data_IF_770204477249
#
_entry.id   IF_770204477249
#
_cell.length_a   1.000
_cell.length_b   1.000
_cell.length_c   1.000
_cell.angle_alpha   90.00
_cell.angle_beta   90.00
_cell.angle_gamma   90.00
#
_symmetry.space_group_name_H-M   'P 1'
#
loop_
_entity.id
_entity.type
_entity.pdbx_description
1 polymer ?
#
# COMPACT_ATOMS: atom_id res chain seq x y z
N UNK A 1 -0.91 6.20 10.08
CA UNK A 1 -0.97 6.42 8.82
C UNK A 1 -3.17 6.65 8.31
N UNK A 2 -3.86 7.05 7.78
CA UNK A 2 -4.90 7.14 7.97
C UNK A 2 -5.49 6.20 7.09
N UNK A 3 -6.27 5.24 7.90
CA UNK A 3 -7.04 3.87 7.15
C UNK A 3 -7.91 4.69 5.79
N UNK A 4 -7.86 3.88 5.11
CA UNK A 4 -8.86 4.79 3.85
C UNK A 4 -8.50 6.24 3.00
N UNK A 5 -7.08 6.68 3.11
CA UNK A 5 -6.33 7.73 2.64
C UNK A 5 -5.57 6.91 1.37
N UNK A 6 -5.41 5.56 1.52
CA UNK A 6 -4.44 5.43 0.40
C UNK A 6 -5.01 5.85 -1.01
N UNK A 7 -6.05 5.94 -1.59
CA UNK A 7 -6.16 5.57 -2.88
C UNK A 7 -6.18 7.62 -3.05
N UNK A 8 -6.59 7.86 -2.46
CA UNK A 8 -6.23 10.01 -1.97
C UNK A 8 -4.40 10.06 -2.74
N UNK A 9 -4.07 9.31 -1.80
CA UNK A 9 -2.56 9.39 -1.44
C UNK A 9 -2.08 9.15 -3.08
N UNK A 10 -2.01 7.89 -3.94
CA UNK A 10 -1.82 7.68 -5.11
C UNK A 10 -2.46 8.41 -6.03
N UNK A 11 -3.34 8.81 -5.60
CA UNK A 11 -3.85 9.79 -7.32
C UNK A 11 -2.92 11.51 -7.05
N UNK A 12 -2.97 11.64 -6.00
CA UNK A 12 -1.88 12.93 -5.89
C UNK A 12 -0.55 12.56 -6.01
N UNK A 13 0.31 11.38 -5.88
CA UNK A 13 1.54 11.06 -6.34
C UNK A 13 1.62 10.63 -7.95
N UNK A 14 0.59 10.09 -8.61
CA UNK A 14 0.54 10.00 -9.72
C UNK A 14 0.47 11.55 -10.68
N UNK A 15 -0.14 12.53 -10.28
CA UNK A 15 -0.45 13.69 -11.15
C UNK A 15 0.98 14.61 -10.70
N UNK A 16 1.38 14.11 -10.03
CA UNK A 16 3.18 14.90 -9.50
C UNK A 16 4.04 14.05 -9.86
N UNK A 17 3.96 12.71 -10.27
CA UNK A 17 4.41 12.30 -11.19
C UNK A 17 4.89 12.71 -12.96
N UNK A 18 3.98 12.78 -13.40
CA UNK A 18 2.92 13.44 -14.88
C UNK A 18 3.97 14.57 -14.28
N UNK A 19 3.45 15.38 -13.71
CA UNK A 19 3.92 17.09 -13.88
C UNK A 19 5.46 16.80 -13.49
N UNK A 20 5.89 16.18 -12.65
CA UNK A 20 7.62 16.19 -12.78
C UNK A 20 8.06 15.80 -13.99
N UNK A 21 7.38 14.61 -15.03
CA UNK A 21 8.02 14.13 -16.56
C UNK A 21 7.95 15.07 -17.19
N UNK A 22 6.31 15.82 -17.22
CA UNK A 22 6.19 16.67 -18.44
C UNK A 22 7.45 17.73 -18.31
N UNK A 23 8.18 18.34 -17.44
CA UNK A 23 9.24 19.51 -16.66
C UNK A 23 10.27 18.56 -17.39
N UNK A 24 10.87 17.17 -17.59
CA UNK A 24 11.72 16.65 -17.53
C UNK A 24 12.32 16.33 -17.05
N UNK A 25 11.95 16.09 -15.41
CA UNK A 25 12.38 15.55 -14.66
C UNK A 25 11.99 14.33 -13.85
N UNK A 26 13.21 13.45 -14.36
CA UNK A 26 13.29 11.82 -14.42
C UNK A 26 13.57 11.70 -13.25
N UNK A 27 14.32 12.32 -12.43
CA UNK A 27 14.60 11.78 -10.75
C UNK A 27 13.11 12.12 -10.03
N UNK A 28 12.72 13.15 -10.14
CA UNK A 28 11.57 12.92 -8.92
C UNK A 28 10.83 12.27 -9.93
N UNK A 29 9.99 12.05 -11.12
CA UNK A 29 9.44 10.64 -11.37
C UNK A 29 9.62 9.83 -10.75
N UNK A 30 10.60 9.26 -10.91
CA UNK A 30 11.23 7.96 -9.95
C UNK A 30 11.14 8.21 -8.49
N UNK A 31 11.12 8.64 -7.98
CA UNK A 31 11.63 9.45 -6.47
C UNK A 31 9.92 9.34 -6.46
N UNK A 32 8.84 9.76 -6.70
CA UNK A 32 7.91 9.69 -6.74
C UNK A 32 7.13 8.47 -6.94
N UNK A 33 7.57 7.57 -8.06
CA UNK A 33 7.25 6.18 -7.85
C UNK A 33 7.55 5.23 -6.93
N UNK A 34 8.72 5.49 -6.25
CA UNK A 34 9.10 4.73 -5.18
C UNK A 34 8.54 5.10 -4.19
N UNK A 35 7.62 6.27 -3.43
CA UNK A 35 6.55 6.87 -2.76
C UNK A 35 5.54 5.64 -2.91
N UNK A 36 4.91 5.83 -4.49
CA UNK A 36 3.74 5.19 -4.82
C UNK A 36 3.66 3.67 -4.37
N UNK A 37 5.17 3.02 -4.74
CA UNK A 37 5.31 1.77 -4.66
C UNK A 37 4.95 1.36 -3.05
N UNK A 38 5.44 2.52 -1.74
CA UNK A 38 4.69 2.23 -0.84
C UNK A 38 3.19 1.99 -0.27
N UNK A 39 2.37 2.88 -0.86
CA UNK A 39 1.24 3.43 -0.70
C UNK A 39 0.26 1.70 -1.59
N UNK A 40 0.95 1.34 -2.62
CA UNK A 40 0.45 0.33 -3.34
C UNK A 40 0.59 -0.98 -2.99
N UNK A 41 2.11 -1.24 -2.20
CA UNK A 41 1.76 -2.44 -1.17
C UNK A 41 1.16 -2.74 -0.21
N UNK A 42 0.73 -0.95 0.71
CA UNK A 42 -0.37 -1.55 2.03
C UNK A 42 -1.21 -1.66 1.10
N UNK A 43 -1.79 -1.17 0.14
CA UNK A 43 -2.85 -0.91 -0.45
C UNK A 43 -3.42 -2.37 -0.70
N UNK A 44 -2.10 -3.42 -1.15
CA UNK A 44 -2.61 -5.15 -1.47
C UNK A 44 -2.83 -6.14 -0.26
N UNK A 45 -2.18 -4.98 1.03
CA UNK A 45 -2.31 -5.99 2.02
C UNK A 45 -4.03 -5.49 3.11
N UNK A 46 -4.20 -7.15 2.95
CA UNK A 46 -5.77 -7.01 3.77
C UNK A 46 -6.00 -6.22 5.41
N UNK A 47 -4.77 -6.35 6.38
CA UNK A 47 -4.68 -5.91 7.47
C UNK A 47 -5.10 -3.68 7.16
N UNK A 48 -4.34 -3.60 6.51
CA UNK A 48 -4.05 -2.31 5.94
C UNK A 48 -5.55 -1.66 5.67
N UNK A 49 -6.19 -2.36 4.85
CA UNK A 49 -7.37 -1.83 4.85
C UNK A 49 -8.92 -2.10 5.75
N UNK A 50 -8.43 -2.21 6.89
CA UNK A 50 -9.22 -2.40 7.60
C UNK A 50 -9.37 -1.62 9.49
N UNK A 51 -10.21 -1.74 10.36
CA UNK A 51 -10.00 -0.96 11.37
C UNK A 51 -9.03 -2.33 12.21
N UNK A 52 -8.84 -3.61 11.82
CA UNK A 52 -8.23 -4.59 12.29
C UNK A 52 -6.49 -4.41 11.97
N UNK A 53 -6.17 -3.38 11.78
CA UNK A 53 -4.39 -3.39 11.69
C UNK A 53 -3.49 -3.96 12.25
N UNK A 54 -4.03 -3.56 14.00
CA UNK A 54 -3.36 -4.40 14.51
C UNK A 54 -3.65 -5.76 15.20
N UNK A 55 -5.13 -6.42 14.55
CA UNK A 55 -5.77 -7.14 15.62
C UNK A 55 -6.64 -6.54 15.73
N UNK A 56 -7.53 -6.79 16.96
CA UNK A 56 -9.07 -6.42 16.83
C UNK A 56 -8.66 -5.31 18.12
N UNK A 57 -8.93 -4.40 17.80
CA UNK A 57 -8.75 -3.12 18.77
C UNK A 57 -9.60 -3.33 19.92
N UNK A 58 -9.49 -2.84 21.19
CA UNK A 58 -10.85 -2.44 22.15
C UNK A 58 -11.98 -1.82 21.56
N UNK A 59 -13.11 -2.06 21.74
CA UNK A 59 -14.47 -1.80 21.07
C UNK A 59 -15.41 -1.12 22.33
N UNK A 60 -15.93 -0.23 22.41
CA UNK A 60 -16.42 0.38 23.32
C UNK A 60 -17.88 0.22 22.26
N UNK A 61 -18.82 0.19 23.36
CA UNK A 61 -20.63 0.15 22.79
C UNK A 61 -21.24 1.67 23.05
N UNK A 62 -21.47 1.86 21.51
CA UNK A 62 -22.61 3.65 21.65
C UNK A 62 -23.96 2.97 21.11
N UNK A 63 -24.82 3.24 21.90
CA UNK A 63 -26.19 3.02 21.24
C UNK A 63 -26.51 1.12 21.36
N UNK A 64 -25.96 0.63 21.74
CA UNK A 64 -26.09 -0.96 21.37
C UNK A 64 -24.81 -1.22 20.38
N UNK A 65 -24.21 -0.37 19.77
CA UNK A 65 -23.21 -1.18 18.68
C UNK A 65 -21.90 -0.62 19.41
N UNK A 66 -20.77 -1.85 18.38
CA UNK A 66 -19.85 -1.97 18.86
C UNK A 66 -18.87 -1.13 18.08
N UNK A 67 -18.08 -0.04 18.41
CA UNK A 67 -16.95 0.55 17.93
C UNK A 67 -15.76 0.24 18.17
N UNK A 68 -14.18 0.81 17.03
CA UNK A 68 -13.41 0.44 17.92
C UNK A 68 -12.74 2.22 18.49
N UNK A 69 -12.25 1.69 20.02
CA UNK A 69 -11.79 2.83 20.52
C UNK A 69 -11.36 3.64 19.59
N UNK A 70 -10.91 5.53 19.63
CA UNK A 70 -9.89 6.22 19.20
C UNK A 70 -8.39 5.87 19.29
N UNK A 71 -7.98 6.23 18.05
CA UNK A 71 -6.57 5.15 18.22
C UNK A 71 -5.44 6.01 19.06
N UNK A 72 -5.60 7.17 19.46
CA UNK A 72 -4.96 8.50 20.27
C UNK A 72 -5.13 8.23 21.63
N UNK A 73 -6.41 7.48 21.97
CA UNK A 73 -6.85 7.09 23.41
C UNK A 73 -5.64 5.91 23.88
N UNK A 74 -5.72 6.28 25.35
CA UNK A 74 -4.60 5.69 26.31
C UNK A 74 -4.78 3.83 26.12
N UNK A 75 -6.04 3.78 26.19
CA UNK A 75 -6.97 2.18 25.68
C UNK A 75 -6.00 1.73 24.67
N UNK A 76 -6.15 2.45 23.61
CA UNK A 76 -5.70 1.73 22.52
C UNK A 76 -4.09 1.83 22.40
N UNK A 77 -3.17 2.72 23.05
CA UNK A 77 -2.16 2.83 22.97
C UNK A 77 -1.52 1.47 23.80
N UNK A 78 -2.22 1.36 25.12
CA UNK A 78 -2.09 0.03 25.81
C UNK A 78 -2.41 -1.34 25.46
N UNK A 79 -3.51 -1.45 24.85
CA UNK A 79 -3.83 -2.55 23.87
C UNK A 79 -2.89 -2.98 22.53
N UNK A 80 -2.29 -2.17 21.71
CA UNK A 80 -1.38 -2.23 21.14
C UNK A 80 0.65 -2.58 21.86
N UNK A 81 0.68 -2.84 23.01
CA UNK A 81 1.24 -3.21 22.95
C UNK A 81 1.45 -4.65 23.68
N UNK A 82 0.27 -5.31 23.36
CA UNK A 82 -0.34 -6.67 23.66
C UNK A 82 0.36 -7.84 22.72
N UNK A 83 0.57 -8.89 22.69
CA UNK A 83 0.81 -9.86 21.94
C UNK A 83 0.01 -10.37 20.62
N UNK A 84 -1.17 -10.36 21.07
CA UNK A 84 -2.21 -10.02 19.85
C UNK A 84 -1.81 -8.88 18.68
N UNK A 85 -1.56 -7.83 19.08
CA UNK A 85 -1.49 -6.37 18.64
C UNK A 85 -0.29 -6.39 17.89
N UNK A 86 0.74 -7.67 17.75
CA UNK A 86 1.56 -7.85 16.88
C UNK A 86 1.71 -8.49 15.84
N UNK A 87 0.45 -9.43 15.20
CA UNK A 87 -0.47 -10.22 14.17
C UNK A 87 0.40 -8.90 13.00
N UNK A 88 -0.06 -7.99 12.64
CA UNK A 88 0.60 -6.92 12.13
C UNK A 88 1.75 -7.21 11.04
N UNK A 89 2.98 -7.03 12.30
CA UNK A 89 4.29 -7.10 11.50
C UNK A 89 4.60 -8.91 11.44
N UNK A 90 3.96 -9.45 12.61
CA UNK A 90 4.40 -11.14 12.04
C UNK A 90 3.74 -11.29 10.51
N UNK A 91 2.62 -10.88 10.43
CA UNK A 91 2.20 -10.94 8.99
C UNK A 91 3.01 -10.51 8.05
N UNK A 92 2.79 -9.42 7.98
CA UNK A 92 3.78 -8.07 7.09
C UNK A 92 5.42 -8.73 7.12
N UNK A 93 6.11 -9.03 7.31
CA UNK A 93 7.25 -9.01 7.80
C UNK A 93 7.45 -10.41 8.06
N UNK A 94 7.55 -10.84 9.10
CA UNK A 94 7.81 -12.59 10.40
C UNK A 94 7.58 -13.43 9.16
N UNK A 95 6.59 -13.27 8.55
CA UNK A 95 5.99 -14.66 7.79
C UNK A 95 6.09 -15.13 6.70
N UNK A 96 6.40 -13.35 6.12
CA UNK A 96 7.06 -13.52 4.71
C UNK A 96 8.80 -14.01 4.44
N UNK A 97 9.13 -13.55 5.48
CA UNK A 97 10.72 -14.47 6.12
C UNK A 97 11.20 -15.86 5.89
N UNK A 98 9.74 -16.52 6.19
CA UNK A 98 9.88 -18.14 6.25
C UNK A 98 10.62 -18.42 5.23
N UNK A 99 10.05 -18.18 4.12
CA UNK A 99 10.25 -18.46 2.67
C UNK A 99 10.30 -17.76 2.06
N UNK A 100 11.64 -16.84 1.32
CA UNK A 100 11.74 -15.50 0.67
C UNK A 100 11.17 -15.75 -0.98
N UNK A 101 12.44 -16.75 -0.55
CA UNK A 101 12.87 -17.73 -2.34
C UNK A 101 11.40 -18.06 -3.00
N UNK A 102 10.63 -18.97 -2.18
CA UNK A 102 9.59 -19.32 -2.24
C UNK A 102 8.53 -18.98 -2.82
N UNK A 103 8.46 -17.89 -1.76
CA UNK A 103 7.19 -16.35 -1.91
C UNK A 103 7.31 -15.99 -3.02
N UNK A 104 8.86 -15.25 -3.64
CA UNK A 104 9.12 -14.72 -4.76
C UNK A 104 8.53 -15.46 -6.18
N UNK A 105 9.25 -16.78 -6.27
CA UNK A 105 8.87 -17.56 -7.32
C UNK A 105 7.48 -17.71 -7.32
N UNK A 106 6.62 -17.93 -5.80
CA UNK A 106 5.06 -18.23 -6.29
C UNK A 106 4.14 -17.00 -6.91
N UNK A 107 4.77 -15.66 -6.60
CA UNK A 107 4.52 -14.50 -6.82
C UNK A 107 4.72 -14.88 -8.07
N UNK A 108 5.66 -14.64 -9.12
CA UNK A 108 6.25 -14.77 -10.72
C UNK A 108 5.33 -15.58 -11.16
N UNK A 109 4.91 -17.02 -10.75
CA UNK A 109 4.06 -17.84 -11.06
C UNK A 109 2.86 -17.10 -11.15
N UNK A 110 2.06 -16.27 -10.01
CA UNK A 110 0.73 -15.90 -10.09
C UNK A 110 1.02 -15.26 -11.42
N UNK A 111 1.91 -14.45 -11.62
CA UNK A 111 1.77 -12.95 -12.51
C UNK A 111 1.74 -13.50 -13.70
N UNK A 112 2.40 -14.47 -14.20
CA UNK A 112 1.99 -15.59 -15.58
C UNK A 112 0.64 -15.97 -16.21
N UNK A 113 0.26 -15.55 -14.57
CA UNK A 113 -1.48 -16.23 -15.06
C UNK A 113 -2.44 -14.94 -14.89
N UNK A 114 -2.15 -13.94 -14.60
CA UNK A 114 -2.73 -12.53 -14.74
C UNK A 114 -2.40 -11.43 -16.26
N UNK A 115 -3.67 -11.19 -16.79
CA UNK A 115 -3.88 -10.15 -17.92
C UNK A 115 -3.03 -9.08 -17.31
N UNK A 116 -2.61 -8.48 -18.07
CA UNK A 116 -1.68 -6.76 -18.07
C UNK A 116 -3.38 -5.89 -17.14
N UNK A 117 -3.18 -5.29 -16.34
CA UNK A 117 -4.19 -4.22 -16.12
C UNK A 117 -3.43 -2.82 -16.49
N UNK A 118 -4.73 -2.22 -17.04
CA UNK A 118 -4.65 -1.22 -17.68
C UNK A 118 -5.51 -0.14 -17.18
N UNK A 119 -4.56 1.04 -16.30
CA UNK A 119 -5.35 2.12 -15.58
C UNK A 119 -5.33 3.51 -16.43
N UNK A 120 -6.57 3.90 -17.05
CA UNK A 120 -6.49 5.69 -17.94
C UNK A 120 -5.77 6.80 -16.89
N UNK A 121 -5.91 7.35 -18.07
CA UNK A 121 -4.08 8.16 -17.52
C UNK A 121 -5.35 9.58 -17.47
N UNK A 122 -5.35 9.17 -15.44
CA UNK A 122 -5.83 10.22 -14.61
C UNK A 122 -5.37 9.68 -13.37
N UNK A 123 -5.27 10.92 -12.64
CA UNK A 123 -4.95 10.55 -10.68
C UNK A 123 -6.42 9.91 -10.49
N UNK A 124 -7.65 10.00 -10.69
CA UNK A 124 -8.47 9.71 -10.67
C UNK A 124 -9.12 8.16 -10.42
N UNK A 125 -8.72 7.75 -11.88
CA UNK A 125 -8.04 6.62 -12.15
C UNK A 125 -7.29 5.83 -11.69
N UNK A 126 -6.54 5.93 -10.93
CA UNK A 126 -5.19 5.33 -9.83
C UNK A 126 -5.76 5.53 -8.95
N UNK A 127 -6.58 6.41 -8.10
CA UNK A 127 -7.53 5.78 -6.87
C UNK A 127 -8.10 5.00 -6.88
N UNK A 128 -8.75 4.97 -8.42
CA UNK A 128 -10.26 3.88 -8.13
C UNK A 128 -9.27 2.55 -8.35
N UNK A 129 -8.11 2.45 -8.87
CA UNK A 129 -7.47 0.85 -9.24
C UNK A 129 -7.05 0.66 -7.81
N UNK A 130 -6.58 1.67 -7.27
CA UNK A 130 -6.51 1.22 -5.62
C UNK A 130 -7.18 0.96 -4.56
N UNK A 131 -8.72 1.49 -5.02
CA UNK A 131 -9.92 0.98 -4.17
C UNK A 131 -10.35 -0.28 -4.87
N UNK A 132 -10.15 -0.64 -5.89
CA UNK A 132 -10.07 -2.19 -6.30
C UNK A 132 -9.43 -3.02 -5.55
N UNK A 133 -7.97 -3.04 -5.63
CA UNK A 133 -6.55 -3.16 -4.78
C UNK A 133 -7.37 -3.50 -3.51
N UNK A 134 -7.57 -2.80 -2.90
CA UNK A 134 -7.76 -2.50 -1.38
C UNK A 134 -8.88 -3.61 -1.27
N UNK A 135 -10.14 -3.36 -1.97
CA UNK A 135 -11.22 -4.35 -1.86
C UNK A 135 -11.16 -6.18 -2.31
N UNK A 136 -10.47 -6.40 -3.65
CA UNK A 136 -9.65 -7.31 -3.89
C UNK A 136 -9.56 -8.15 -2.83
N UNK A 137 -8.23 -7.10 -1.90
CA UNK A 137 -7.37 -7.91 -0.88
C UNK A 137 -7.94 -8.49 0.32
N UNK A 138 -8.81 -7.35 0.71
CA UNK A 138 -9.74 -8.03 1.89
C UNK A 138 -10.84 -9.16 1.20
N UNK A 139 -11.58 -9.22 0.02
CA UNK A 139 -12.75 -9.87 -0.02
C UNK A 139 -11.61 -11.19 -0.13
N UNK A 140 -10.67 -11.45 -0.87
CA UNK A 140 -9.47 -12.74 -1.18
C UNK A 140 -9.15 -13.15 0.47
N UNK A 141 -8.95 -12.15 1.32
CA UNK A 141 -8.54 -12.70 2.80
C UNK A 141 -8.82 -11.60 3.72
N UNK A 142 -9.91 -11.96 4.29
CA UNK A 142 -10.52 -11.09 5.39
C UNK A 142 -9.54 -11.16 6.70
N UNK A 143 -9.41 -10.04 7.57
CA UNK A 143 -8.76 -9.62 8.35
C UNK A 143 -8.97 -10.86 9.63
N UNK A 144 -10.31 -10.87 9.55
CA UNK A 144 -10.17 -12.17 11.34
C UNK A 144 -9.67 -13.27 10.80
N UNK A 145 -9.50 -13.51 9.57
CA UNK A 145 -9.12 -14.86 8.98
C UNK A 145 -7.40 -14.88 9.38
N UNK A 146 -6.78 -13.98 9.28
CA UNK A 146 -5.30 -13.62 9.63
C UNK A 146 -5.42 -13.98 11.37
N UNK A 147 -6.33 -13.20 11.83
CA UNK A 147 -6.39 -13.03 13.50
C UNK A 147 -6.64 -14.52 14.12
N UNK A 148 -7.84 -14.90 13.87
CA UNK A 148 -8.53 -16.61 14.10
C UNK A 148 -7.32 -17.20 14.19
N UNK A 149 -6.08 -17.69 12.97
CA UNK A 149 -5.22 -18.14 12.47
C UNK A 149 -4.28 -17.95 13.18
N UNK A 150 -4.01 -16.74 14.59
CA UNK A 150 -2.90 -16.84 15.43
C UNK A 150 -2.80 -17.23 16.84
N UNK A 151 -2.10 -17.79 17.22
CA UNK A 151 -1.90 -17.87 18.60
C UNK A 151 -0.77 -17.12 18.98
N UNK A 152 -1.56 -16.13 20.02
CA UNK A 152 -0.77 -14.90 20.88
C UNK A 152 0.32 -16.18 21.74
N UNK A 153 -0.08 -17.39 22.29
CA UNK A 153 1.01 -17.76 23.10
C UNK A 153 2.11 -18.71 22.69
N UNK A 154 2.12 -18.73 21.42
CA UNK A 154 3.53 -19.49 20.41
C UNK A 154 4.41 -17.29 20.55
N UNK A 155 5.77 -18.31 19.92
CA UNK A 155 6.59 -17.10 19.44
C UNK A 155 6.82 -16.87 18.60
N UNK A 156 7.04 -15.50 18.29
CA UNK A 156 7.00 -14.58 16.48
C UNK A 156 6.94 -15.59 15.37
N UNK A 157 8.03 -16.26 15.74
CA UNK A 157 8.85 -17.21 14.33
C UNK A 157 7.43 -18.34 13.93
N UNK A 158 7.09 -18.92 15.37
CA UNK A 158 6.06 -19.82 15.12
C UNK A 158 4.95 -19.90 14.84
N UNK A 159 4.53 -18.41 15.52
CA UNK A 159 3.74 -17.99 14.89
C UNK A 159 3.37 -17.92 12.98
N UNK A 160 4.93 -16.88 13.22
CA UNK A 160 4.75 -16.71 11.21
C UNK A 160 5.19 -18.02 10.40
N UNK A 161 5.60 -19.35 10.98
CA UNK A 161 5.49 -20.21 10.35
C UNK A 161 3.88 -20.99 10.70
N UNK A 162 3.31 -20.80 11.72
CA UNK A 162 1.75 -21.60 11.56
C UNK A 162 0.78 -20.41 10.13
N UNK A 163 1.26 -19.29 10.38
CA UNK A 163 0.88 -18.43 8.92
C UNK A 163 1.21 -18.85 7.95
N UNK A 164 1.86 -18.99 7.51
CA UNK A 164 2.51 -19.62 6.38
C UNK A 164 2.34 -20.64 5.68
N UNK A 165 2.69 -21.51 6.55
CA UNK A 165 1.75 -23.24 6.09
C UNK A 165 0.57 -23.44 6.40
N UNK A 166 -0.35 -22.35 6.38
CA UNK A 166 -1.44 -22.17 6.27
C UNK A 166 -1.81 -22.01 4.99
N UNK A 167 -2.66 -22.87 4.08
CA UNK A 167 -2.12 -22.71 2.51
C UNK A 167 -3.72 -21.57 1.57
N UNK A 168 -4.55 -21.26 3.29
CA UNK A 168 -5.55 -20.45 2.91
C UNK A 168 -4.91 -18.99 2.67
N UNK A 169 -4.24 -18.71 4.03
CA UNK A 169 -3.62 -17.50 4.16
C UNK A 169 -2.03 -17.49 2.54
N UNK A 170 -1.75 -18.37 3.09
CA UNK A 170 -0.11 -18.12 2.35
C UNK A 170 -0.21 -17.68 0.78
N UNK A 171 -1.62 -18.23 0.19
CA UNK A 171 -2.19 -18.71 -1.11
C UNK A 171 -2.36 -17.36 -1.76
N UNK A 172 -3.42 -16.90 -0.90
CA UNK A 172 -4.22 -15.46 -0.89
C UNK A 172 -3.03 -14.13 -0.28
N UNK A 173 -2.09 -14.06 -0.09
CA UNK A 173 -1.24 -13.52 0.56
C UNK A 173 -0.22 -13.17 -1.04
N UNK A 174 0.33 -14.70 -1.46
CA UNK A 174 0.73 -14.47 -2.94
C UNK A 174 0.20 -13.91 -3.88
N UNK A 175 -0.98 -14.11 -3.84
CA UNK A 175 -2.19 -13.47 -4.85
C UNK A 175 -2.69 -12.35 -4.31
N UNK A 176 -2.32 -11.95 -3.16
CA UNK A 176 -2.47 -10.04 -3.16
C UNK A 176 -1.14 -9.35 -3.75
N UNK A 177 -0.15 -9.96 -3.45
CA UNK A 177 0.93 -9.50 -4.01
C UNK A 177 1.36 -9.52 -5.45
N UNK A 178 0.67 -10.76 -5.90
CA UNK A 178 1.32 -10.06 -7.25
C UNK A 178 0.09 -9.01 -7.97
N UNK A 179 -1.15 -8.96 -7.53
CA UNK A 179 -2.21 -7.97 -7.63
C UNK A 179 -1.51 -6.42 -7.49
N UNK A 180 -0.93 -6.62 -6.03
CA UNK A 180 -0.13 -5.34 -5.83
C UNK A 180 0.99 -5.11 -6.60
N UNK A 181 1.54 -5.59 -7.10
CA UNK A 181 3.13 -5.60 -8.18
C UNK A 181 2.11 -5.36 -9.77
N UNK A 182 0.85 -5.99 -10.22
CA UNK A 182 0.29 -5.29 -11.63
C UNK A 182 -0.12 -4.12 -11.24
N UNK A 183 -1.02 -3.20 -10.51
CA UNK A 183 -1.29 -2.39 -10.22
C UNK A 183 -0.53 -1.41 -10.08
N UNK A 184 0.86 -1.87 -9.34
CA UNK A 184 2.51 -0.34 -9.53
C UNK A 184 2.56 -0.76 -11.13
N UNK A 185 2.54 -1.37 -12.16
CA UNK A 185 3.11 -1.37 -12.99
C UNK A 185 2.44 -0.75 -13.92
N UNK A 186 1.03 -0.90 -13.92
CA UNK A 186 0.08 -0.31 -14.73
C UNK A 186 0.01 1.28 -14.49
N UNK A 187 -0.19 1.25 -12.80
CA UNK A 187 -0.30 2.93 -12.30
C UNK A 187 1.32 3.64 -13.01
N UNK A 188 2.90 3.17 -13.19
CA UNK A 188 3.91 3.52 -13.67
C UNK A 188 3.22 3.97 -15.26
N UNK A 189 3.16 2.79 -15.58
CA UNK A 189 3.06 2.70 -17.11
C UNK A 189 2.36 3.75 -17.92
N UNK A 190 0.85 4.06 -16.81
CA UNK A 190 0.13 5.09 -17.25
C UNK A 190 0.44 6.62 -17.24
N UNK A 191 1.15 6.82 -15.79
CA UNK A 191 1.98 8.28 -15.50
C UNK A 191 3.32 8.32 -16.63
N UNK A 192 3.93 7.35 -17.27
CA UNK A 192 4.71 7.51 -18.03
C UNK A 192 4.47 8.26 -19.12
N UNK A 193 3.44 7.54 -19.68
CA UNK A 193 2.72 7.47 -20.93
C UNK A 193 2.14 9.30 -21.26
N UNK A 194 1.07 9.58 -19.82
CA UNK A 194 1.12 10.74 -19.76
C UNK A 194 2.19 11.64 -19.91
N UNK A 195 3.40 11.55 -19.20
CA UNK A 195 3.99 12.78 -18.66
C UNK A 195 5.22 12.69 -20.08
N UNK A 196 5.30 11.76 -20.64
CA UNK A 196 6.49 11.43 -21.75
C UNK A 196 6.41 11.94 -23.28
N UNK A 197 4.49 12.45 -23.05
CA UNK A 197 4.13 12.70 -24.58
C UNK A 197 4.52 14.29 -25.22
N UNK A 198 4.93 14.22 -26.10
CA UNK A 198 5.89 14.08 -27.32
C UNK A 198 7.50 14.50 -26.87
N UNK A 199 7.76 14.98 -25.69
CA UNK A 199 9.37 15.16 -25.75
C UNK A 199 9.79 14.31 -24.68
N UNK A 200 9.99 12.75 -25.58
CA UNK A 200 10.86 11.80 -24.86
C UNK A 200 12.53 12.74 -24.54
N UNK A 201 12.90 12.30 -23.29
CA UNK A 201 13.82 13.27 -22.73
C UNK A 201 14.65 11.94 -22.78
N UNK A 202 15.96 12.41 -23.72
CA UNK A 202 17.00 11.75 -23.54
C UNK A 202 17.74 11.34 -22.40
N UNK A 203 17.48 10.45 -21.97
CA UNK A 203 18.23 9.56 -20.68
C UNK A 203 19.96 10.22 -20.19
N UNK A 204 20.18 11.20 -19.81
CA UNK A 204 21.28 11.55 -19.37
C UNK A 204 21.25 10.77 -18.33
N UNK A 205 21.67 9.18 -18.42
CA UNK A 205 22.15 8.35 -16.95
C UNK A 205 23.21 8.81 -16.62
N UNK A 206 23.48 9.97 -15.47
CA UNK A 206 24.47 9.99 -14.70
C UNK A 206 24.77 9.32 -13.74
N UNK A 207 25.28 8.80 -12.88
CA UNK A 207 25.72 8.24 -11.55
C UNK A 207 25.20 9.17 -10.51
N UNK A 208 23.42 8.54 -10.38
CA UNK A 208 22.86 9.81 -9.46
C UNK A 208 23.64 9.56 -7.99
N UNK A 209 24.80 10.08 -7.13
CA UNK A 209 25.13 9.84 -5.54
C UNK A 209 23.87 10.18 -4.75
N UNK A 210 23.74 8.80 -3.90
CA UNK A 210 22.65 8.85 -2.70
C UNK A 210 22.43 9.98 -2.12
N UNK A 211 23.10 10.83 -2.03
CA UNK A 211 23.05 11.98 -1.01
C UNK A 211 22.24 12.98 -1.63
N UNK A 212 21.79 12.62 -2.91
CA UNK A 212 20.76 13.16 -4.17
C UNK A 212 19.70 12.71 -3.82
N UNK A 213 19.36 11.70 -3.88
CA UNK A 213 17.97 10.63 -4.19
C UNK A 213 17.30 11.12 -2.17
N UNK A 214 17.96 11.20 -1.49
CA UNK A 214 17.74 11.40 0.34
C UNK A 214 17.41 13.55 0.44
N UNK A 215 17.78 13.90 -0.57
CA UNK A 215 17.55 15.18 -0.81
C UNK A 215 16.14 15.65 -1.15
N UNK A 216 16.21 14.60 -2.94
CA UNK A 216 14.85 14.51 -3.61
C UNK A 216 13.78 14.21 -3.11
N UNK A 217 13.55 13.03 -1.96
CA UNK A 217 12.59 12.38 -1.06
C UNK A 217 12.22 13.19 -0.10
N UNK A 218 13.46 13.52 0.71
CA UNK A 218 13.11 14.96 2.00
C UNK A 218 12.40 16.03 0.93
N UNK A 219 12.67 16.61 -0.45
CA UNK A 219 12.19 18.29 -0.67
C UNK A 219 10.90 17.51 -1.45
N UNK A 220 10.24 16.31 -1.85
CA UNK A 220 9.07 15.85 -1.66
C UNK A 220 7.57 15.89 -0.42
N UNK A 221 8.91 15.58 0.40
CA UNK A 221 7.85 16.22 1.67
C UNK A 221 7.80 17.56 1.88
N UNK A 222 8.24 18.61 1.61
CA UNK A 222 8.20 19.97 1.74
C UNK A 222 7.30 20.81 0.88
N UNK A 223 7.72 20.06 -0.56
CA UNK A 223 7.22 20.89 -1.69
C UNK A 223 5.80 20.00 -1.77
N UNK A 224 5.42 18.42 -1.49
CA UNK A 224 3.85 18.17 -1.76
C UNK A 224 3.36 18.10 -0.38
N UNK A 225 2.62 19.39 0.35
CA UNK A 225 2.25 19.33 1.41
C UNK A 225 0.58 17.79 0.93
N UNK A 226 0.87 17.05 1.97
CA UNK A 226 -0.40 16.28 1.84
C UNK A 226 -2.03 17.35 1.84
N UNK A 227 -2.54 17.15 0.70
CA UNK A 227 -3.58 17.93 0.85
C UNK A 227 -4.31 17.16 1.97
N UNK A 228 -4.87 17.72 2.96
CA UNK A 228 -5.78 17.51 3.89
C UNK A 228 -6.95 16.74 3.25
N UNK A 229 -7.88 16.18 3.85
CA UNK A 229 -9.38 15.78 3.11
C UNK A 229 -10.27 17.33 2.68
N UNK A 230 -10.02 18.34 4.02
CA UNK A 230 -10.86 19.16 3.87
C UNK A 230 -10.11 20.56 2.53
N UNK A 231 -8.71 20.58 2.57
CA UNK A 231 -7.80 21.48 1.54
C UNK A 231 -8.42 20.52 0.09
N UNK A 232 -8.57 19.08 0.24
CA UNK A 232 -8.82 18.66 -1.26
C UNK A 232 -10.53 18.82 -1.72
N UNK A 233 -11.39 19.04 -0.25
CA UNK A 233 -12.69 19.79 -0.72
C UNK A 233 -12.95 21.01 -1.33
N UNK A 234 -12.27 21.65 -0.43
CA UNK A 234 -12.10 23.16 -0.89
C UNK A 234 -11.60 23.47 -2.30
N UNK A 235 -10.88 22.89 -2.68
CA UNK A 235 -10.22 22.88 -4.03
C UNK A 235 -11.27 23.27 -4.92
N UNK A 236 -12.30 22.50 -4.93
CA UNK A 236 -13.53 22.28 -5.99
C UNK A 236 -13.37 21.51 -6.85
N UNK A 237 -12.18 20.37 -6.93
CA UNK A 237 -11.58 20.15 -8.16
C UNK A 237 -11.98 18.70 -8.22
N UNK A 238 -13.23 17.89 -8.20
CA UNK A 238 -13.35 16.75 -8.25
C UNK A 238 -13.99 16.73 -10.10
N UNK A 239 -12.78 16.64 -10.46
CA UNK A 239 -13.03 16.18 -12.30
C UNK A 239 -13.54 14.32 -12.02
N UNK A 240 -14.45 14.41 -12.98
CA UNK A 240 -15.75 13.41 -13.25
C UNK A 240 -14.73 12.08 -13.39
#
# INVERSE_FOLDING_TARGET
>A
MAIGALPFHVWQIWDAMVTCLKKGDVLRFVAGAGVMAHYVGDASQPLHCSYMHHGVPPMRKVSGRSYPVPRDSDEFKESKKSREAKIHGIYEETMLEVDPAGALAAVDDELKKRRAVSIDRSGHRAAKAVIALMNDAQTRLAPNTIIDADDPSQSQTARAKALWDDDQISKATIRSLADGVGALAALWTSAWQVGAAPRSPRPRSEPTKKRSLSRSTAAIRSSWPSLGLDAMAESGKFEP
#
